data_IF_906290336690
#
_entry.id   IF_906290336690
#
_cell.length_a   1.000
_cell.length_b   1.000
_cell.length_c   1.000
_cell.angle_alpha   90.00
_cell.angle_beta   90.00
_cell.angle_gamma   90.00
#
_symmetry.space_group_name_H-M   'P 1'
#
loop_
_entity.id
_entity.type
_entity.pdbx_description
1 polymer ?
#
# COMPACT_ATOMS: atom_id res chain seq x y z
N UNK A 1 14.08 12.96 -2.46
CA UNK A 1 14.50 11.34 -2.86
C UNK A 1 13.84 10.73 -2.18
N UNK A 2 13.71 9.51 -2.86
CA UNK A 2 12.95 8.49 -1.90
C UNK A 2 13.74 8.15 -0.99
N UNK A 3 14.81 7.66 -1.06
CA UNK A 3 15.79 7.65 0.73
C UNK A 3 15.29 8.55 1.40
N UNK A 4 15.18 9.92 0.97
CA UNK A 4 14.74 10.75 2.72
C UNK A 4 13.23 10.25 3.27
N UNK A 5 12.44 9.76 1.70
CA UNK A 5 11.10 9.33 2.36
C UNK A 5 10.75 8.30 3.49
N UNK A 6 11.73 7.29 3.12
CA UNK A 6 12.00 5.71 3.50
C UNK A 6 12.52 6.05 5.05
N UNK A 7 13.03 7.26 5.44
CA UNK A 7 14.02 7.24 6.51
C UNK A 7 13.37 8.72 7.32
N UNK A 8 12.68 9.43 6.87
CA UNK A 8 11.98 10.86 7.65
C UNK A 8 10.89 10.82 7.42
N UNK A 9 10.06 10.08 6.72
CA UNK A 9 9.25 10.09 6.45
C UNK A 9 8.36 10.87 5.94
N UNK A 10 6.83 10.92 4.85
CA UNK A 10 6.41 11.92 3.86
C UNK A 10 5.29 13.21 4.66
N UNK A 11 5.62 12.53 6.58
CA UNK A 11 4.93 14.08 6.74
C UNK A 11 5.45 15.36 6.71
N UNK A 12 5.04 16.44 6.43
CA UNK A 12 6.27 17.92 6.42
C UNK A 12 6.70 18.21 7.68
N UNK A 13 6.68 17.90 9.11
CA UNK A 13 7.16 18.15 9.73
C UNK A 13 8.62 17.13 10.30
N UNK A 14 8.58 16.01 10.05
CA UNK A 14 9.79 15.06 10.05
C UNK A 14 10.68 15.27 8.74
N UNK A 15 10.29 15.14 7.97
CA UNK A 15 10.73 15.48 6.40
C UNK A 15 11.73 16.65 6.72
N UNK A 16 11.01 17.82 6.69
CA UNK A 16 11.92 19.44 6.68
C UNK A 16 12.67 19.31 7.64
N UNK A 17 12.81 18.54 9.01
CA UNK A 17 13.68 18.33 10.26
C UNK A 17 15.33 17.41 9.79
N UNK A 18 15.15 17.07 9.02
CA UNK A 18 16.09 16.32 7.86
C UNK A 18 16.87 15.17 8.96
N UNK A 19 16.48 15.22 9.87
CA UNK A 19 17.58 14.18 10.81
C UNK A 19 16.47 13.14 11.49
N UNK A 20 17.01 11.99 11.24
CA UNK A 20 16.59 10.60 12.02
C UNK A 20 16.08 11.06 13.56
N UNK A 21 16.90 11.51 14.23
CA UNK A 21 16.54 11.60 15.44
C UNK A 21 15.32 12.99 15.59
N UNK A 22 15.09 13.43 14.69
CA UNK A 22 14.23 14.42 14.97
C UNK A 22 12.98 14.06 14.29
N UNK A 23 12.62 12.43 13.18
CA UNK A 23 11.34 11.62 12.75
C UNK A 23 11.24 11.03 14.18
N UNK A 24 12.38 10.33 14.80
CA UNK A 24 11.82 9.39 16.19
C UNK A 24 11.06 10.36 16.82
N UNK A 25 12.04 11.41 17.49
CA UNK A 25 11.11 11.81 18.61
C UNK A 25 9.32 12.35 17.85
N UNK A 26 9.64 13.17 16.65
CA UNK A 26 8.17 13.42 16.27
C UNK A 26 6.68 11.93 16.11
N UNK A 27 7.24 10.92 15.55
CA UNK A 27 6.75 9.34 15.44
C UNK A 27 6.01 9.20 16.64
N UNK A 28 6.69 9.25 17.51
CA UNK A 28 6.24 8.72 19.31
C UNK A 28 5.49 9.65 19.76
N UNK A 29 5.64 11.15 19.46
CA UNK A 29 4.74 12.35 20.11
C UNK A 29 3.72 11.97 18.86
N UNK A 30 3.22 12.13 17.78
CA UNK A 30 2.33 11.81 17.02
C UNK A 30 1.43 10.40 17.12
N UNK A 31 1.93 9.35 17.23
CA UNK A 31 1.18 8.39 17.11
C UNK A 31 0.74 8.23 19.26
N UNK A 32 1.32 8.89 19.94
CA UNK A 32 0.45 8.58 21.31
C UNK A 32 -0.47 9.92 21.52
N UNK A 33 0.11 11.21 20.86
CA UNK A 33 -1.14 12.04 21.00
C UNK A 33 -1.99 11.77 20.04
N UNK A 34 -2.03 11.37 18.13
CA UNK A 34 -3.45 11.04 17.63
C UNK A 34 -4.53 9.68 18.36
N UNK A 35 -3.23 8.52 18.79
CA UNK A 35 -3.77 7.78 19.43
C UNK A 35 -4.73 7.43 21.15
N UNK A 36 -4.35 8.59 21.98
CA UNK A 36 -4.61 8.81 23.33
C UNK A 36 -5.83 9.95 23.35
N UNK A 37 -5.44 11.06 22.64
CA UNK A 37 -6.30 12.66 22.54
C UNK A 37 -7.16 12.29 21.70
N UNK A 38 -6.73 11.78 20.48
CA UNK A 38 -7.93 12.49 19.35
C UNK A 38 -8.53 11.11 18.95
N UNK A 39 -7.90 10.17 19.12
CA UNK A 39 -8.75 8.62 18.74
C UNK A 39 -9.66 8.49 20.30
N UNK A 40 -9.31 8.47 21.20
CA UNK A 40 -10.17 8.26 22.48
C UNK A 40 -11.19 9.14 22.62
N UNK A 41 -10.87 10.25 22.55
CA UNK A 41 -11.70 11.51 22.77
C UNK A 41 -12.88 11.43 21.52
N UNK A 42 -12.68 11.09 20.21
CA UNK A 42 -13.55 11.00 19.35
C UNK A 42 -14.63 10.16 18.90
N UNK A 43 -13.50 8.46 19.25
CA UNK A 43 -14.30 7.75 19.04
C UNK A 43 -14.77 7.40 20.20
N UNK A 44 -15.06 7.51 21.74
CA UNK A 44 -15.35 6.58 22.86
C UNK A 44 -14.99 5.77 23.14
N UNK A 45 -13.50 5.60 22.71
CA UNK A 45 -13.23 4.00 22.96
C UNK A 45 -12.52 3.83 24.31
N UNK A 46 -13.21 2.84 25.19
CA UNK A 46 -12.94 2.43 25.98
C UNK A 46 -11.67 1.44 26.41
N UNK A 47 -11.11 0.93 25.49
CA UNK A 47 -10.19 0.62 25.33
C UNK A 47 -8.78 0.70 24.29
N UNK A 48 -8.21 2.08 24.75
CA UNK A 48 -7.45 2.72 24.04
C UNK A 48 -5.63 1.92 24.13
N UNK A 49 -5.67 1.64 24.69
CA UNK A 49 -4.27 0.84 25.56
C UNK A 49 -4.13 -0.67 24.05
N UNK A 50 -5.55 -1.12 23.66
CA UNK A 50 -5.69 -2.31 23.16
C UNK A 50 -5.41 -1.95 21.49
N UNK A 51 -5.93 -0.23 21.53
CA UNK A 51 -6.19 0.10 20.22
C UNK A 51 -4.42 0.59 19.74
N UNK A 52 -4.08 0.94 20.45
CA UNK A 52 -2.84 1.40 20.75
C UNK A 52 -1.71 0.13 20.34
N UNK A 53 -1.74 -0.47 21.13
CA UNK A 53 -1.15 -2.11 20.52
C UNK A 53 -1.34 -2.09 19.47
N UNK A 54 -2.56 -2.43 18.60
CA UNK A 54 -2.84 -3.02 17.33
C UNK A 54 -2.03 -1.88 16.57
N UNK A 55 -1.99 -1.12 17.00
CA UNK A 55 -1.39 0.26 15.63
C UNK A 55 -0.13 0.20 15.74
N UNK A 56 0.61 -0.16 17.01
CA UNK A 56 2.14 -0.81 16.95
C UNK A 56 2.76 -2.26 16.51
N UNK A 57 1.55 -3.15 16.19
CA UNK A 57 1.57 -4.50 15.88
C UNK A 57 1.63 -4.49 14.04
N UNK A 58 0.96 -3.21 13.60
CA UNK A 58 0.44 -3.35 12.20
C UNK A 58 2.01 -3.42 11.26
N UNK A 59 3.16 -2.38 11.79
CA UNK A 59 4.15 -2.14 10.68
C UNK A 59 4.62 -3.46 10.19
N UNK A 60 4.68 -4.67 11.51
CA UNK A 60 4.73 -6.01 11.28
C UNK A 60 3.90 -6.81 10.16
N UNK A 61 3.04 -6.47 10.10
CA UNK A 61 2.13 -6.65 8.96
C UNK A 61 1.61 -6.24 7.23
N UNK A 62 2.23 -5.28 7.34
CA UNK A 62 2.50 -4.20 6.00
C UNK A 62 2.45 -5.45 4.96
N UNK A 63 1.78 -5.49 3.92
CA UNK A 63 1.91 -6.09 2.66
C UNK A 63 1.47 -7.51 2.80
N UNK A 64 0.64 -7.70 4.07
CA UNK A 64 0.51 -9.29 4.37
C UNK A 64 -1.20 -9.54 4.39
N UNK A 65 -1.76 -10.26 3.74
CA UNK A 65 -2.84 -10.11 4.29
C UNK A 65 -3.73 -10.27 5.30
N UNK A 66 -4.80 -9.35 6.02
CA UNK A 66 -4.56 -9.48 7.47
C UNK A 66 -5.98 -10.54 7.99
N UNK A 67 -5.35 -11.08 9.13
CA UNK A 67 -6.73 -11.83 9.90
C UNK A 67 -7.22 -11.08 10.97
N UNK A 68 -8.24 -10.80 10.59
CA UNK A 68 -8.47 -10.02 12.02
C UNK A 68 -9.41 -10.61 13.16
N UNK A 69 -9.53 -12.14 13.03
CA UNK A 69 -9.98 -12.57 13.92
C UNK A 69 -8.08 -13.66 14.61
N UNK A 70 -7.21 -13.19 14.25
CA UNK A 70 -6.14 -13.45 14.77
C UNK A 70 -5.39 -12.58 15.54
N UNK A 71 -5.88 -11.15 15.43
CA UNK A 71 -5.44 -10.13 15.61
C UNK A 71 -6.54 -10.09 16.98
N UNK A 72 -7.75 -10.07 17.16
CA UNK A 72 -9.03 -9.80 18.01
C UNK A 72 -8.57 -11.35 19.23
N UNK A 73 -8.15 -12.18 18.75
CA UNK A 73 -7.67 -13.62 19.87
C UNK A 73 -6.53 -12.77 20.42
N UNK A 74 -5.25 -12.35 19.83
CA UNK A 74 -3.77 -11.97 20.21
C UNK A 74 -4.01 -10.43 21.40
N UNK A 75 -5.32 -9.96 20.87
CA UNK A 75 -5.12 -8.13 21.79
C UNK A 75 -6.53 -8.72 22.91
N UNK A 76 -7.34 -9.69 22.60
CA UNK A 76 -7.96 -10.29 24.00
C UNK A 76 -9.52 -9.66 24.00
N UNK A 77 -9.68 -9.28 22.34
CA UNK A 77 -10.84 -7.85 22.18
C UNK A 77 -11.75 -8.99 21.30
N UNK A 78 -12.96 -8.36 20.85
CA UNK A 78 -14.30 -8.79 20.38
C UNK A 78 -13.53 -8.38 18.42
N UNK A 79 -13.64 -9.44 17.72
CA UNK A 79 -14.08 -9.32 16.16
C UNK A 79 -13.79 -7.68 15.81
N UNK A 80 -15.80 -7.31 15.77
CA UNK A 80 -15.70 -6.32 15.66
C UNK A 80 -14.93 -4.86 16.40
N UNK A 81 -14.65 -5.09 17.32
CA UNK A 81 -13.82 -3.91 17.99
C UNK A 81 -12.28 -3.53 16.97
N UNK A 82 -11.50 -4.86 16.87
CA UNK A 82 -10.80 -4.60 15.62
C UNK A 82 -10.88 -4.00 14.37
N UNK A 83 -11.96 -4.57 14.14
CA UNK A 83 -12.67 -3.51 13.41
C UNK A 83 -12.84 -2.24 12.90
N UNK A 84 -13.50 -1.66 13.62
CA UNK A 84 -13.77 -0.88 13.93
C UNK A 84 -12.19 0.43 14.36
N UNK A 85 -11.48 0.12 14.80
CA UNK A 85 -10.63 0.17 14.95
C UNK A 85 -9.09 0.62 14.17
N UNK A 86 -9.29 -0.77 12.93
CA UNK A 86 -8.55 -0.27 11.70
C UNK A 86 -9.45 0.31 10.69
N UNK A 87 -10.76 0.62 10.58
CA UNK A 87 -11.30 1.37 10.14
C UNK A 87 -11.42 2.81 10.39
N UNK A 88 -10.77 3.37 11.96
CA UNK A 88 -10.42 4.43 12.93
C UNK A 88 -9.46 4.89 12.26
N UNK A 89 -8.23 3.94 12.62
CA UNK A 89 -6.81 4.29 11.71
C UNK A 89 -6.88 4.75 10.13
N UNK A 90 -7.76 4.40 9.86
CA UNK A 90 -7.89 4.93 8.11
C UNK A 90 -8.16 6.16 7.84
N UNK A 91 -9.48 6.39 9.09
CA UNK A 91 -9.75 8.05 9.29
C UNK A 91 -9.33 8.79 9.39
N UNK A 92 -8.27 8.74 10.38
CA UNK A 92 -7.16 9.24 10.78
C UNK A 92 -6.32 9.13 10.19
N UNK A 93 -5.97 8.91 9.19
CA UNK A 93 -4.66 8.74 8.12
C UNK A 93 -3.38 7.79 8.64
N UNK A 94 -3.87 6.89 9.77
CA UNK A 94 -2.47 6.19 9.76
C UNK A 94 -2.31 4.89 9.28
N UNK A 95 -3.30 4.96 8.41
CA UNK A 95 -2.97 3.57 7.71
C UNK A 95 -4.19 3.80 6.26
N UNK A 96 -4.00 2.95 5.07
CA UNK A 96 -4.90 2.44 4.42
C UNK A 96 -4.70 1.02 3.78
N UNK A 97 -5.93 0.67 3.79
CA UNK A 97 -6.05 -0.66 3.12
C UNK A 97 -6.09 -1.23 1.30
N UNK A 98 -5.75 -1.87 1.28
CA UNK A 98 -5.46 -2.29 -0.47
C UNK A 98 -6.45 -4.13 -0.41
N UNK A 99 -7.95 -3.96 -0.95
CA UNK A 99 -8.60 -5.16 -0.85
C UNK A 99 -8.08 -5.61 -1.95
N UNK A 100 -8.41 -7.41 -1.76
CA UNK A 100 -8.51 -8.28 -2.80
C UNK A 100 -8.95 -8.17 -4.30
N UNK A 101 -8.16 -8.18 -5.57
CA UNK A 101 -9.14 -7.90 -6.49
C UNK A 101 -9.89 -9.13 -6.75
N UNK A 102 -11.18 -8.86 -7.18
CA UNK A 102 -11.69 -10.00 -7.96
C UNK A 102 -13.24 -9.84 -9.41
N UNK A 103 -13.23 -10.38 -9.61
CA UNK A 103 -13.79 -10.12 -11.05
C UNK A 103 -15.78 -10.01 -10.29
N UNK A 104 -16.18 -10.68 -9.50
CA UNK A 104 -17.09 -10.92 -8.82
C UNK A 104 -17.46 -9.94 -7.64
N UNK A 105 -18.18 -8.98 -7.41
CA UNK A 105 -18.00 -7.84 -6.35
C UNK A 105 -18.21 -8.71 -4.84
N UNK A 106 -19.25 -9.31 -4.64
CA UNK A 106 -20.13 -10.32 -3.53
C UNK A 106 -18.94 -10.56 -2.95
N UNK A 107 -17.99 -11.73 -3.85
CA UNK A 107 -16.56 -12.35 -3.34
C UNK A 107 -15.45 -11.24 -2.99
N UNK A 108 -15.47 -9.85 -3.08
CA UNK A 108 -14.52 -9.12 -2.32
C UNK A 108 -14.82 -8.73 -1.13
N UNK A 109 -15.86 -8.53 -0.53
CA UNK A 109 -16.82 -8.16 0.84
C UNK A 109 -15.65 -8.97 1.66
N UNK A 110 -15.84 -10.33 0.99
CA UNK A 110 -15.55 -11.48 2.64
C UNK A 110 -14.19 -11.66 2.15
N UNK A 111 -13.06 -10.48 1.81
CA UNK A 111 -11.58 -11.53 1.50
C UNK A 111 -11.26 -10.46 2.14
N UNK A 112 -9.66 -10.76 2.75
CA UNK A 112 -8.56 -10.06 3.73
C UNK A 112 -8.36 -8.92 2.50
N UNK A 113 -7.88 -7.75 3.50
CA UNK A 113 -7.02 -6.72 2.85
C UNK A 113 -5.68 -6.71 3.33
N UNK A 114 -5.07 -6.06 2.51
CA UNK A 114 -3.47 -6.01 3.08
C UNK A 114 -4.00 -4.21 3.78
N UNK A 115 -3.30 -4.18 4.92
CA UNK A 115 -2.60 -2.57 5.20
C UNK A 115 -1.71 -2.23 4.97
N UNK A 116 -1.60 -0.78 4.70
CA UNK A 116 -0.30 0.09 4.58
C UNK A 116 0.00 1.24 5.37
N UNK A 117 0.76 1.47 5.57
CA UNK A 117 1.35 2.91 6.99
C UNK A 117 1.15 4.10 5.77
N UNK A 118 0.70 5.06 6.67
CA UNK A 118 1.23 6.87 6.23
C UNK A 118 2.60 7.19 6.97
N UNK A 119 3.39 6.90 7.90
CA UNK A 119 4.54 6.58 8.00
C UNK A 119 5.17 5.81 7.87
N UNK A 120 5.77 5.81 6.71
CA UNK A 120 6.68 4.63 6.26
C UNK A 120 7.56 4.14 7.09
N UNK A 121 8.68 5.37 7.50
CA UNK A 121 9.70 4.71 8.43
C UNK A 121 9.35 4.27 9.68
N UNK A 122 8.21 3.40 9.71
CA UNK A 122 7.93 2.99 11.32
C UNK A 122 8.13 1.46 10.73
N UNK A 123 8.10 0.92 9.43
CA UNK A 123 7.88 -0.45 9.06
C UNK A 123 9.85 -1.01 8.91
N UNK A 124 10.51 -1.75 9.91
CA UNK A 124 11.51 -1.91 9.93
C UNK A 124 12.20 -3.05 8.46
N UNK A 125 11.11 -3.98 8.22
CA UNK A 125 11.43 -5.08 7.27
C UNK A 125 11.66 -4.01 5.63
N UNK A 126 12.87 -4.00 5.34
CA UNK A 126 12.85 -3.16 3.75
C UNK A 126 12.26 -3.57 2.97
N UNK A 127 12.08 -4.96 2.66
CA UNK A 127 10.84 -5.31 1.71
C UNK A 127 9.36 -5.07 1.64
N UNK A 128 9.11 -5.08 2.72
CA UNK A 128 7.85 -4.77 3.14
C UNK A 128 7.34 -3.14 3.58
N UNK A 129 8.80 -2.59 3.88
CA UNK A 129 8.96 -0.92 3.51
C UNK A 129 8.53 -0.14 2.69
N UNK A 130 9.72 -1.20 1.49
CA UNK A 130 9.70 -0.35 -0.02
C UNK A 130 8.41 -0.79 -0.70
N UNK A 131 7.58 -2.11 -0.90
CA UNK A 131 6.64 -2.31 -1.03
C UNK A 131 5.13 -0.93 -0.59
N UNK A 132 5.19 -0.69 0.96
CA UNK A 132 4.35 0.11 1.13
C UNK A 132 4.35 1.69 1.00
N UNK A 133 5.84 1.93 -0.03
CA UNK A 133 6.32 2.80 -1.01
C UNK A 133 5.42 3.23 -1.90
N UNK A 134 5.82 2.10 -2.79
CA UNK A 134 5.38 2.10 -3.79
C UNK A 134 3.64 2.04 -3.52
N UNK A 135 2.71 1.51 -2.90
CA UNK A 135 1.58 1.41 -2.42
C UNK A 135 0.96 3.12 -2.16
N UNK A 136 1.88 3.47 -1.49
CA UNK A 136 1.62 4.86 -1.08
C UNK A 136 1.32 5.91 -2.18
N UNK A 137 2.73 5.65 -2.86
CA UNK A 137 2.94 6.52 -4.44
C UNK A 137 1.16 5.82 -5.16
N UNK A 138 1.34 4.82 -5.97
CA UNK A 138 0.71 4.21 -6.50
C UNK A 138 -1.16 4.86 -5.75
N UNK A 139 -1.23 4.66 -4.60
CA UNK A 139 -2.68 5.31 -3.96
C UNK A 139 -2.66 6.48 -4.45
N UNK A 140 -2.01 7.37 -4.49
CA UNK A 140 -1.96 9.12 -4.67
C UNK A 140 -2.16 9.18 -5.98
N UNK A 141 -1.41 8.34 -7.14
CA UNK A 141 -1.69 8.82 -8.20
C UNK A 141 -3.54 8.57 -8.83
N UNK A 142 -3.92 6.74 -8.40
CA UNK A 142 -5.30 6.22 -8.80
C UNK A 142 -6.40 7.05 -8.06
N UNK A 143 -5.96 7.73 -6.91
CA UNK A 143 -6.79 9.17 -6.40
C UNK A 143 -7.25 10.14 -7.47
N UNK A 144 -5.80 10.70 -7.16
CA UNK A 144 -5.46 11.66 -8.33
C UNK A 144 -6.23 11.57 -10.16
N UNK A 145 -6.48 10.86 -10.37
CA UNK A 145 -7.15 10.43 -11.71
C UNK A 145 -8.84 9.93 -11.51
N UNK A 146 -9.10 9.22 -10.36
CA UNK A 146 -9.81 9.46 -10.12
C UNK A 146 -10.87 10.95 -9.62
N UNK A 147 -10.38 11.51 -9.43
CA UNK A 147 -10.70 13.08 -8.67
C UNK A 147 -10.34 14.02 -9.95
N UNK A 148 -9.58 13.73 -10.98
CA UNK A 148 -9.64 14.53 -11.93
C UNK A 148 -10.72 13.92 -13.21
N UNK A 149 -11.52 12.72 -12.77
CA UNK A 149 -12.29 12.74 -14.06
C UNK A 149 -12.06 11.76 -14.73
N UNK A 150 -11.01 10.95 -15.04
CA UNK A 150 -9.85 10.60 -15.90
C UNK A 150 -10.58 8.71 -15.76
N UNK A 151 -11.70 8.52 -14.82
CA UNK A 151 -12.16 7.41 -14.63
C UNK A 151 -12.40 6.91 -13.36
N UNK A 152 -13.11 5.57 -12.70
CA UNK A 152 -13.00 5.41 -11.56
C UNK A 152 -12.35 3.97 -11.39
N UNK A 153 -10.60 4.91 -10.86
CA UNK A 153 -9.70 3.81 -10.51
C UNK A 153 -9.56 3.02 -9.06
N UNK A 154 -9.09 1.79 -9.31
CA UNK A 154 -9.44 1.57 -7.53
C UNK A 154 -7.70 0.65 -7.50
N UNK A 155 -6.87 0.97 -6.64
CA UNK A 155 -5.93 0.13 -6.27
C UNK A 155 -6.27 -1.45 -5.54
N UNK A 156 -5.55 -2.59 -5.88
CA UNK A 156 -6.22 -3.73 -5.37
C UNK A 156 -4.80 -4.62 -5.40
N UNK A 157 -5.17 -5.65 -4.62
CA UNK A 157 -3.78 -6.74 -4.73
C UNK A 157 -4.14 -8.16 -5.20
N UNK A 158 -3.94 -9.26 -5.84
CA UNK A 158 -4.30 -10.41 -6.36
C UNK A 158 -3.53 -11.35 -5.73
N UNK A 159 -4.88 -12.23 -5.84
CA UNK A 159 -4.19 -13.69 -4.29
C UNK A 159 -5.19 -14.78 -5.86
N UNK A 160 -4.34 -16.00 -5.89
CA UNK A 160 -5.04 -16.85 -6.48
C UNK A 160 -5.32 -17.95 -5.36
N UNK A 161 -6.09 -19.36 -6.09
CA UNK A 161 -6.70 -20.06 -5.03
C UNK A 161 -5.44 -21.50 -4.83
N UNK A 162 -4.09 -21.24 -5.98
CA UNK A 162 -3.29 -21.92 -5.86
C UNK A 162 -2.03 -21.02 -4.90
N UNK A 163 -2.43 -20.19 -4.14
CA UNK A 163 -1.77 -19.13 -3.38
C UNK A 163 -0.72 -18.14 -3.97
N UNK A 164 -0.46 -18.00 -5.23
CA UNK A 164 0.02 -17.12 -6.27
C UNK A 164 -0.20 -15.51 -5.78
N UNK A 165 0.41 -14.62 -5.56
CA UNK A 165 0.10 -13.01 -5.15
C UNK A 165 0.81 -12.59 -6.30
N UNK A 166 0.31 -11.26 -6.70
CA UNK A 166 0.72 -10.19 -7.03
C UNK A 166 0.55 -8.63 -6.32
N UNK A 167 1.55 -8.05 -5.78
CA UNK A 167 1.29 -7.00 -4.66
C UNK A 167 0.10 -5.92 -5.02
N UNK A 168 0.16 -5.48 -6.29
CA UNK A 168 -0.53 -4.38 -6.83
C UNK A 168 -1.38 -5.15 -7.86
N UNK A 169 -2.74 -4.57 -7.88
CA UNK A 169 -3.51 -4.38 -9.61
C UNK A 169 -3.99 -2.86 -9.51
N UNK A 170 -4.05 -2.21 -10.25
CA UNK A 170 -5.15 -0.79 -11.13
C UNK A 170 -6.22 -1.17 -11.66
N UNK A 171 -7.54 -1.12 -11.10
CA UNK A 171 -8.57 -1.30 -12.03
C UNK A 171 -9.22 -0.83 -12.21
N UNK A 172 -10.10 -0.19 -13.46
CA UNK A 172 -10.86 0.95 -13.69
C UNK A 172 -12.07 0.18 -13.79
N UNK A 173 -13.01 1.08 -13.23
CA UNK A 173 -14.61 0.07 -12.92
C UNK A 173 -14.63 -0.91 -12.75
N UNK A 174 -13.32 -1.76 -11.60
CA UNK A 174 -13.03 -2.97 -11.65
C UNK A 174 -12.41 -3.90 -13.10
N UNK A 175 -12.29 -3.54 -14.03
CA UNK A 175 -11.36 -4.12 -15.06
C UNK A 175 -10.34 -3.77 -14.72
N UNK A 176 -9.17 -5.18 -14.83
CA UNK A 176 -7.64 -5.08 -14.47
C UNK A 176 -7.21 -4.18 -15.57
N UNK A 177 -6.26 -3.17 -15.30
CA UNK A 177 -5.67 -2.22 -15.79
C UNK A 177 -3.86 -2.90 -16.12
N UNK A 178 -3.43 -3.04 -14.90
CA UNK A 178 -2.16 -2.89 -14.74
C UNK A 178 -1.59 -3.80 -13.52
N UNK A 179 -0.76 -4.33 -13.48
CA UNK A 179 0.10 -5.26 -12.65
C UNK A 179 1.47 -4.61 -12.18
N UNK A 180 1.23 -4.57 -11.25
CA UNK A 180 2.47 -4.15 -9.77
C UNK A 180 3.43 -4.98 -9.57
N UNK A 181 4.29 -5.30 -9.11
CA UNK A 181 4.79 -5.68 -8.30
C UNK A 181 6.11 -5.46 -7.96
N UNK A 182 6.39 -5.05 -6.27
CA UNK A 182 7.39 -4.50 -5.86
C UNK A 182 8.71 -5.51 -5.38
N UNK A 183 10.11 -5.24 -6.23
CA UNK A 183 11.14 -5.92 -5.67
C UNK A 183 12.16 -5.51 -5.07
N UNK A 184 13.07 -5.32 -3.76
CA UNK A 184 14.43 -4.66 -3.80
C UNK A 184 15.12 -4.50 -4.69
N UNK A 185 15.88 -5.91 -5.42
CA UNK A 185 16.61 -6.19 -6.13
C UNK A 185 16.63 -7.27 -7.21
N UNK A 186 15.12 -7.87 -7.63
CA UNK A 186 15.07 -9.25 -7.63
C UNK A 186 14.40 -8.87 -9.26
N UNK A 187 15.41 -8.58 -10.47
CA UNK A 187 15.17 -7.98 -11.63
C UNK A 187 14.45 -9.44 -12.70
N UNK A 188 14.57 -10.26 -12.17
CA UNK A 188 13.38 -11.21 -13.19
C UNK A 188 12.19 -11.25 -12.49
N UNK A 189 11.03 -11.58 -12.96
CA UNK A 189 9.63 -11.48 -12.88
C UNK A 189 9.25 -12.55 -12.05
N UNK A 190 8.94 -12.89 -10.91
CA UNK A 190 8.05 -14.42 -10.34
C UNK A 190 7.43 -14.75 -10.97
N UNK A 191 7.30 -16.33 -10.73
CA UNK A 191 6.30 -17.17 -11.41
C UNK A 191 4.88 -16.47 -11.32
N UNK A 192 4.27 -16.65 -9.89
CA UNK A 192 3.29 -15.29 -9.54
C UNK A 192 3.28 -14.52 -10.87
N UNK A 193 3.82 -13.62 -10.87
CA UNK A 193 3.55 -12.33 -11.45
C UNK A 193 2.93 -12.65 -12.94
N UNK A 194 4.06 -13.66 -13.27
CA UNK A 194 4.08 -14.16 -14.59
C UNK A 194 2.29 -15.01 -15.11
N UNK A 195 2.25 -15.65 -13.97
CA UNK A 195 1.09 -16.70 -14.23
C UNK A 195 -0.44 -15.46 -14.22
N UNK A 196 -0.20 -14.85 -13.09
CA UNK A 196 -1.41 -13.92 -12.93
C UNK A 196 -1.57 -12.89 -14.46
N UNK A 197 -0.20 -12.20 -14.71
CA UNK A 197 -0.42 -11.76 -16.22
C UNK A 197 -1.28 -12.26 -17.33
N UNK A 198 -0.90 -13.50 -17.63
CA UNK A 198 -1.12 -14.68 -18.24
C UNK A 198 -2.72 -14.56 -18.62
N UNK A 199 -2.78 -14.94 -17.42
CA UNK A 199 -4.69 -14.98 -17.32
C UNK A 199 -5.32 -14.21 -17.30
N UNK A 200 -5.10 -12.89 -16.71
CA UNK A 200 -5.84 -11.57 -16.53
C UNK A 200 -5.64 -10.73 -18.48
N UNK A 201 -4.41 -11.33 -18.78
CA UNK A 201 -3.87 -10.69 -19.89
C UNK A 201 -3.67 -9.12 -20.13
N UNK A 202 -3.33 -8.00 -19.24
CA UNK A 202 -2.90 -7.10 -18.70
C UNK A 202 -1.36 -6.95 -18.96
N UNK A 203 -1.16 -5.29 -19.29
CA UNK A 203 0.13 -4.90 -18.83
C UNK A 203 0.79 -5.65 -17.60
N UNK A 204 1.86 -5.98 -17.64
CA UNK A 204 3.05 -5.58 -16.09
C UNK A 204 3.67 -5.19 -15.70
N UNK A 205 4.23 -4.54 -14.61
CA UNK A 205 5.70 -3.47 -14.27
C UNK A 205 6.15 -4.49 -13.21
N UNK A 206 7.50 -4.10 -12.74
CA UNK A 206 8.29 -5.08 -11.94
C UNK A 206 9.02 -4.14 -11.53
N UNK A 207 8.86 -3.06 -10.17
CA UNK A 207 9.39 -1.92 -9.89
C UNK A 207 10.43 -2.48 -8.71
N UNK A 208 11.70 -2.01 -9.08
CA UNK A 208 12.41 -2.57 -8.46
C UNK A 208 13.41 -1.18 -7.56
N UNK A 209 14.04 -1.35 -6.08
CA UNK A 209 14.08 -0.38 -5.34
C UNK A 209 15.92 0.03 -5.63
N UNK A 210 16.47 -0.55 -6.17
CA UNK A 210 17.94 -0.76 -6.97
C UNK A 210 17.96 -1.11 -8.30
N UNK A 211 17.54 -0.27 -9.01
CA UNK A 211 17.64 -0.34 -10.42
C UNK A 211 18.15 0.51 -11.08
N UNK A 212 18.62 0.69 -12.23
CA UNK A 212 19.27 1.91 -13.21
C UNK A 212 19.20 2.31 -14.69
N UNK A 213 18.29 1.02 -15.38
CA UNK A 213 17.63 1.03 -16.21
C UNK A 213 15.97 0.86 -16.54
N UNK A 214 15.24 0.54 -17.60
CA UNK A 214 14.21 0.02 -17.78
C UNK A 214 14.68 -1.22 -18.67
N UNK A 215 14.01 -2.28 -18.54
CA UNK A 215 14.01 -3.51 -19.53
C UNK A 215 13.13 -3.97 -19.59
N UNK A 216 12.48 -4.64 -20.77
CA UNK A 216 11.64 -5.46 -21.16
C UNK A 216 11.35 -6.65 -21.09
N UNK A 217 11.22 -7.37 -20.52
CA UNK A 217 11.09 -9.03 -20.21
C UNK A 217 9.61 -9.52 -21.28
N UNK A 218 10.32 -11.08 -21.83
CA UNK A 218 9.12 -11.43 -22.49
C UNK A 218 8.33 -12.65 -21.51
N UNK A 219 7.21 -12.45 -21.75
CA UNK A 219 6.18 -13.80 -21.14
C UNK A 219 4.98 -14.00 -22.04
N UNK A 220 5.75 -15.30 -23.04
CA UNK A 220 4.80 -15.26 -24.38
C UNK A 220 4.64 -14.13 -24.94
N UNK A 221 3.64 -14.08 -25.89
CA UNK A 221 3.22 -12.97 -26.31
C UNK A 221 2.46 -11.60 -25.25
N UNK A 222 3.28 -11.88 -24.47
CA UNK A 222 3.05 -10.84 -22.99
C UNK A 222 4.72 -9.95 -23.07
N UNK A 223 4.29 -8.77 -22.60
CA UNK A 223 5.60 -8.28 -22.12
C UNK A 223 5.47 -7.75 -20.33
N UNK A 224 6.50 -7.98 -19.83
CA UNK A 224 6.77 -7.50 -18.27
C UNK A 224 8.18 -6.25 -18.11
N UNK A 225 7.37 -5.13 -17.74
CA UNK A 225 8.33 -3.43 -17.66
C UNK A 225 9.20 -4.02 -16.50
N UNK A 226 10.43 -4.09 -16.64
CA UNK A 226 10.90 -4.06 -14.92
C UNK A 226 11.63 -2.45 -15.27
N UNK A 227 11.62 -1.70 -14.01
CA UNK A 227 11.59 -0.62 -14.08
C UNK A 227 12.09 0.35 -12.56
N UNK A 228 13.08 1.13 -12.42
CA UNK A 228 13.29 1.60 -10.88
C UNK A 228 12.46 2.03 -10.62
N UNK A 229 11.85 1.84 -9.38
CA UNK A 229 10.68 2.37 -8.84
C UNK A 229 10.51 4.00 -8.78
N UNK A 230 11.74 4.61 -8.79
CA UNK A 230 11.33 6.07 -8.43
C UNK A 230 11.23 6.87 -9.81
N UNK A 231 11.94 6.39 -10.77
CA UNK A 231 11.42 6.84 -11.80
C UNK A 231 10.73 6.97 -12.60
N UNK A 232 9.77 5.32 -12.68
CA UNK A 232 8.54 5.08 -13.38
C UNK A 232 7.63 6.11 -12.41
N UNK A 233 7.51 5.79 -11.01
CA UNK A 233 6.54 6.83 -10.20
C UNK A 233 6.20 7.99 -10.38
N UNK A 234 7.50 8.23 -10.53
CA UNK A 234 7.48 10.16 -11.44
C UNK A 234 6.92 10.27 -12.70
N UNK A 235 7.55 9.49 -13.72
CA UNK A 235 6.94 9.60 -15.06
C UNK A 235 5.12 9.12 -15.01
N UNK A 236 4.46 8.80 -14.21
CA UNK A 236 3.03 8.24 -14.44
C UNK A 236 2.72 9.53 -14.24
N UNK A 237 1.39 9.91 -15.04
CA UNK A 237 0.60 11.12 -15.56
C UNK A 237 0.52 11.70 -14.19
N UNK A 238 0.73 12.91 -13.60
CA UNK A 238 0.33 13.84 -12.73
C UNK A 238 -0.61 14.72 -13.25
N UNK A 239 -2.10 14.68 -11.74
CA UNK A 239 -3.05 15.42 -12.01
C UNK A 239 -2.95 16.42 -13.39
N UNK A 240 -3.86 16.11 -14.38
CA UNK A 240 -3.39 17.32 -15.80
C UNK A 240 -2.49 16.78 -16.82
N UNK A 241 -2.40 15.63 -16.84
CA UNK A 241 -1.08 15.11 -18.73
C UNK A 241 -2.04 14.62 -19.61
N UNK A 242 -4.18 14.89 -19.26
CA UNK A 242 -4.50 14.54 -20.50
C UNK A 242 -5.03 15.14 -21.55
N UNK A 243 -5.01 16.94 -20.96
CA UNK A 243 -5.14 18.02 -21.30
C UNK A 243 -4.08 18.42 -22.88
N UNK A 244 -3.06 17.61 -23.03
CA UNK A 244 -2.01 17.75 -24.05
C UNK A 244 -2.22 17.11 -25.43
N UNK A 245 -2.92 16.15 -25.42
CA UNK A 245 -3.51 15.60 -26.64
C UNK A 245 -4.87 15.74 -28.02
N UNK A 246 -5.14 17.23 -28.13
CA UNK A 246 -5.82 17.55 -28.53
C UNK A 246 -5.36 19.27 -29.93
#
# INVERSE_FOLDING_TARGET
>A
TWDRLETLSGFPEPHLGGRAASYRRWSAAYSRQLLREDIRDLAGIRAVTEAETLYHLLPSRVGSPLSVPSLAGDLGVAYNTVRGWLDLFERFFLTFSVPTWTARVARAIRKERKVYLLDVPRIEDPGARFENQVALELLRVVRAWTELGAGEFGLHFVRTKEGREVDFLIAERRRPVLLVEAKLAEEQPGAGLLAIQRALRVPAVQLVRRGSTYRELRNGELRVLVAPACCWLADLPGPGAGDRAE
#
